data_IF_914858164676
#
_entry.id   IF_914858164676
#
_cell.length_a   1.000
_cell.length_b   1.000
_cell.length_c   1.000
_cell.angle_alpha   90.00
_cell.angle_beta   90.00
_cell.angle_gamma   90.00
#
_symmetry.space_group_name_H-M   'P 1'
#
loop_
_entity.id
_entity.type
_entity.pdbx_description
1 polymer ?
#
# COMPACT_ATOMS: atom_id res chain seq x y z
N UNK A 1 -9.46 5.17 -5.84
CA UNK A 1 -8.66 6.61 -5.46
C UNK A 1 -7.05 6.44 -5.59
N UNK A 2 -6.23 6.47 -5.83
CA UNK A 2 -4.86 6.65 -6.11
C UNK A 2 -4.22 7.19 -5.33
N UNK A 3 -3.22 7.12 -4.23
CA UNK A 3 -2.51 7.45 -3.02
C UNK A 3 -1.21 7.53 -3.35
N UNK A 4 0.00 8.41 -3.42
CA UNK A 4 1.54 8.21 -3.81
C UNK A 4 2.03 8.61 -3.01
N UNK A 5 2.67 8.12 -1.58
CA UNK A 5 3.93 8.20 -0.69
C UNK A 5 3.23 9.53 0.08
N UNK A 6 1.80 9.10 0.28
CA UNK A 6 0.96 10.71 1.24
C UNK A 6 0.95 9.92 2.85
N UNK A 7 1.70 9.03 3.06
CA UNK A 7 1.92 8.15 4.96
C UNK A 7 3.90 8.64 4.92
N UNK A 8 4.72 9.16 3.87
CA UNK A 8 5.98 9.61 4.08
C UNK A 8 6.08 10.25 4.57
N UNK A 9 5.56 11.58 5.68
CA UNK A 9 5.33 12.68 6.33
C UNK A 9 4.71 12.09 7.87
N UNK A 10 3.78 11.04 7.87
CA UNK A 10 3.32 10.33 9.32
C UNK A 10 4.28 9.66 9.98
N UNK A 11 3.71 9.69 11.44
CA UNK A 11 4.74 8.43 11.93
C UNK A 11 3.73 7.12 12.54
N UNK A 12 4.33 6.53 12.67
CA UNK A 12 3.66 5.06 13.21
C UNK A 12 2.43 4.80 13.59
N UNK A 13 2.06 5.92 14.13
CA UNK A 13 0.88 5.92 15.37
C UNK A 13 -0.57 6.40 14.56
N UNK A 14 0.02 7.44 13.66
CA UNK A 14 -0.64 7.86 12.78
C UNK A 14 -0.64 7.18 11.12
N UNK A 15 0.21 6.59 10.68
CA UNK A 15 -0.02 5.44 10.25
C UNK A 15 -0.99 4.33 10.25
N UNK A 16 -1.10 4.08 11.67
CA UNK A 16 -2.30 3.01 12.04
C UNK A 16 -3.95 3.84 11.79
N UNK A 17 -3.96 5.17 12.19
CA UNK A 17 -4.97 5.45 12.23
C UNK A 17 -5.44 5.65 10.64
N UNK A 18 -4.38 5.90 9.55
CA UNK A 18 -4.71 6.43 8.64
C UNK A 18 -5.20 4.98 7.63
N UNK A 19 -4.67 3.58 8.04
CA UNK A 19 -4.58 2.62 7.38
C UNK A 19 -6.00 2.11 7.96
N UNK A 20 -6.76 2.42 9.29
CA UNK A 20 -8.17 2.09 9.79
C UNK A 20 -9.16 2.79 8.68
N UNK A 21 -8.86 4.12 8.27
CA UNK A 21 -9.46 4.83 8.28
C UNK A 21 -9.49 4.61 6.33
N UNK A 22 -8.82 4.09 5.61
CA UNK A 22 -8.66 3.39 4.20
C UNK A 22 -9.26 2.37 4.63
N UNK A 23 -9.15 1.52 4.93
CA UNK A 23 -9.77 -0.04 5.22
C UNK A 23 -11.42 0.27 5.55
N UNK A 24 -12.27 0.91 6.18
CA UNK A 24 -13.11 1.52 5.88
C UNK A 24 -13.66 1.77 5.11
N UNK A 25 -13.18 3.04 4.32
CA UNK A 25 -13.56 2.96 3.03
C UNK A 25 -13.56 2.35 1.99
N UNK A 26 -12.63 1.02 2.06
CA UNK A 26 -12.45 0.23 1.10
C UNK A 26 -13.32 -0.37 0.75
N UNK A 27 -14.44 -0.69 1.54
CA UNK A 27 -15.70 -1.16 1.37
C UNK A 27 -16.30 -0.83 0.07
N UNK A 28 -16.57 0.58 0.10
CA UNK A 28 -17.49 1.31 -1.16
C UNK A 28 -16.24 1.69 -2.52
N UNK A 29 -15.08 2.39 -2.26
CA UNK A 29 -14.14 2.61 -2.91
C UNK A 29 -12.89 1.77 -3.16
N UNK A 30 -12.42 2.13 -4.14
CA UNK A 30 -11.04 0.94 -4.39
C UNK A 30 -10.22 1.95 -4.19
N UNK A 31 -8.83 1.37 -3.74
CA UNK A 31 -8.06 2.27 -3.19
C UNK A 31 -6.48 1.62 -3.22
N UNK A 32 -6.12 2.64 -4.70
CA UNK A 32 -4.47 1.73 -4.87
C UNK A 32 -3.35 2.95 -4.65
N UNK A 33 -2.42 2.56 -3.41
CA UNK A 33 -1.69 3.18 -2.25
C UNK A 33 0.11 2.84 -2.59
N UNK A 34 0.74 3.55 -3.43
CA UNK A 34 2.27 3.46 -3.52
C UNK A 34 2.93 3.97 -2.23
N UNK A 35 3.56 3.38 -1.35
CA UNK A 35 4.37 3.51 -0.24
C UNK A 35 5.61 2.56 -0.26
N UNK A 36 6.29 2.77 0.65
CA UNK A 36 7.42 2.42 1.19
C UNK A 36 7.30 1.95 2.41
N UNK A 37 6.48 2.00 3.51
CA UNK A 37 6.15 2.11 4.52
C UNK A 37 5.46 0.59 5.13
N UNK A 38 6.18 -0.19 5.99
CA UNK A 38 5.65 -1.35 6.18
C UNK A 38 4.40 -1.61 6.76
N UNK A 39 4.15 -0.73 7.69
CA UNK A 39 2.63 -0.70 8.14
C UNK A 39 1.36 -0.32 7.44
N UNK A 40 1.98 0.25 6.57
CA UNK A 40 0.82 0.53 5.18
C UNK A 40 0.67 -0.59 4.17
N UNK A 41 1.70 -1.76 4.15
CA UNK A 41 1.64 -2.75 2.70
C UNK A 41 1.68 -3.77 3.94
N UNK A 42 1.26 -3.84 5.22
CA UNK A 42 0.87 -5.01 6.18
C UNK A 42 -0.37 -4.69 6.60
N UNK A 43 -1.58 -3.39 5.90
CA UNK A 43 -2.80 -3.26 6.21
C UNK A 43 -3.43 -3.59 4.71
N UNK A 44 -2.55 -3.78 4.03
CA UNK A 44 -3.65 -3.89 2.36
C UNK A 44 -4.22 -5.58 2.31
N UNK A 45 -5.15 -5.92 1.13
CA UNK A 45 -5.67 -6.81 1.15
C UNK A 45 -4.56 -7.84 0.33
N UNK A 46 -4.37 -6.76 -0.37
CA UNK A 46 -3.19 -7.50 -2.25
C UNK A 46 -1.76 -6.49 -2.14
N UNK A 47 -0.93 -7.01 -2.39
CA UNK A 47 0.33 -6.27 -2.50
C UNK A 47 1.47 -6.45 -3.81
N UNK A 48 1.22 -5.25 -4.58
CA UNK A 48 2.17 -5.11 -5.88
C UNK A 48 3.39 -4.79 -5.40
N UNK A 49 4.58 -5.96 -5.36
CA UNK A 49 5.85 -5.38 -5.76
C UNK A 49 6.54 -4.98 -6.75
N UNK A 50 6.86 -3.83 -6.95
CA UNK A 50 7.69 -3.29 -8.47
C UNK A 50 9.21 -3.59 -7.95
N UNK A 51 9.62 -4.57 -9.48
CA UNK A 51 10.84 -5.24 -9.06
C UNK A 51 12.23 -4.99 -10.48
N UNK A 52 13.15 -4.72 -10.84
CA UNK A 52 13.63 -3.96 -11.69
C UNK A 52 14.92 -5.26 -11.61
N UNK A 53 14.47 -6.75 -12.18
CA UNK A 53 15.46 -7.36 -12.33
C UNK A 53 17.01 -6.80 -13.47
N UNK A 54 16.53 -6.26 -14.73
CA UNK A 54 17.11 -6.00 -15.76
C UNK A 54 16.93 -4.33 -15.90
N UNK A 55 18.26 -3.43 -15.93
CA UNK A 55 17.85 -2.37 -15.55
C UNK A 55 17.05 -1.58 -16.56
N UNK A 56 16.10 -0.79 -16.58
CA UNK A 56 15.14 -0.66 -17.27
C UNK A 56 13.80 -1.33 -17.78
N UNK A 57 13.87 -2.24 -17.00
CA UNK A 57 12.72 -3.34 -17.20
C UNK A 57 11.87 -3.57 -15.74
N UNK A 58 11.20 -3.17 -15.48
CA UNK A 58 9.91 -3.01 -14.32
C UNK A 58 9.59 -4.72 -14.35
N UNK A 59 9.46 -5.47 -13.33
CA UNK A 59 8.52 -6.28 -13.57
C UNK A 59 8.03 -6.39 -12.42
N UNK A 60 6.73 -6.88 -12.14
CA UNK A 60 4.99 -7.10 -11.16
C UNK A 60 5.10 -8.00 -10.21
N UNK A 61 5.00 -8.14 -9.11
CA UNK A 61 4.93 -9.72 -8.58
C UNK A 61 3.96 -9.20 -7.26
N UNK A 62 2.89 -9.91 -7.13
CA UNK A 62 1.87 -10.04 -6.53
C UNK A 62 1.65 -11.23 -5.25
N UNK A 63 1.11 -10.24 -4.32
CA UNK A 63 0.80 -11.05 -2.67
C UNK A 63 -0.35 -10.95 -2.66
N UNK A 64 -1.06 -11.63 -2.12
CA UNK A 64 -2.94 -11.82 -1.61
C UNK A 64 -2.60 -11.93 -0.17
N UNK A 65 -2.65 -11.13 0.76
CA UNK A 65 -2.56 -11.62 2.30
C UNK A 65 -3.92 -12.33 2.79
N UNK A 66 -4.19 -13.51 3.25
CA UNK A 66 -5.23 -14.14 3.35
C UNK A 66 -5.84 -13.42 4.90
N UNK A 67 -6.72 -13.24 4.95
CA UNK A 67 -7.66 -12.63 6.27
C UNK A 67 -7.43 -13.83 7.22
#
# INVERSE_FOLDING_TARGET
>A
CILDEVDAPLDDINIRKFTKVLEAFSEETQFIVVTHNKLTMEAANYLFGVTMEQKGVSKLVSVKFDA
#
